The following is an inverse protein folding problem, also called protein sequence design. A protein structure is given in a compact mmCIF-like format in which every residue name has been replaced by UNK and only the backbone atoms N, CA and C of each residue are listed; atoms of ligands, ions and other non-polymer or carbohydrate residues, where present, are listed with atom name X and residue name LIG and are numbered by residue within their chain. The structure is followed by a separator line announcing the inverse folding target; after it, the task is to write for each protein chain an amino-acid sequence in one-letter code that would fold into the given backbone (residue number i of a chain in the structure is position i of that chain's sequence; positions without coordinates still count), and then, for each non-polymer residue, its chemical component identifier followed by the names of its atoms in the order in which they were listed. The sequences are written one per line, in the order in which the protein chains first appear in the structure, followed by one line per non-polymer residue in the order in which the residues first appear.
data_IF_229919931811
#
_entry.id   IF_229919931811
#
_cell.length_a   1.000
_cell.length_b   1.000
_cell.length_c   1.000
_cell.angle_alpha   90.00
_cell.angle_beta   90.00
_cell.angle_gamma   90.00
#
_symmetry.space_group_name_H-M   'P 1'
#
loop_
_entity.id
_entity.type
_entity.pdbx_description
1 polymer ?
#
# COMPACT_ATOMS: atom_id res chain seq x y z
N UNK A 1 9.52 -0.36 -6.34
CA UNK A 1 9.42 0.18 -4.90
C UNK A 1 7.68 -0.94 -4.69
N UNK A 2 6.89 -0.34 -5.18
CA UNK A 2 5.57 -1.55 -4.78
C UNK A 2 5.67 -2.87 -5.33
N UNK A 3 6.32 -3.25 -6.36
CA UNK A 3 6.62 -4.60 -7.06
C UNK A 3 7.54 -5.22 -5.71
N UNK A 4 8.58 -4.99 -5.33
CA UNK A 4 9.36 -5.64 -4.21
C UNK A 4 8.06 -5.73 -3.06
N UNK A 5 7.59 -4.57 -2.78
CA UNK A 5 6.16 -5.31 -1.44
C UNK A 5 5.55 -6.33 -1.82
N UNK A 6 4.66 -6.20 -2.94
CA UNK A 6 4.22 -7.35 -3.25
C UNK A 6 5.06 -9.01 -3.69
N UNK A 7 6.58 -8.62 -3.63
CA UNK A 7 7.36 -10.07 -3.42
C UNK A 7 8.20 -9.90 -1.92
N UNK A 8 7.77 -9.40 -1.24
CA UNK A 8 8.51 -9.59 0.10
C UNK A 8 7.63 -10.36 1.40
N UNK A 9 6.51 -10.76 1.01
CA UNK A 9 6.16 -12.20 1.85
C UNK A 9 6.73 -13.39 1.47
N UNK A 10 7.22 -13.86 -0.22
CA UNK A 10 7.42 -14.56 -0.53
C UNK A 10 9.15 -14.80 -0.70
N UNK A 11 9.50 -13.48 -0.35
CA UNK A 11 11.16 -13.37 0.01
C UNK A 11 10.83 -13.68 1.34
N UNK A 12 10.20 -13.66 2.30
CA UNK A 12 10.98 -13.96 3.93
C UNK A 12 10.17 -15.15 3.95
N UNK A 13 9.27 -16.00 3.19
CA UNK A 13 8.98 -17.06 3.05
C UNK A 13 9.99 -18.18 2.52
N UNK A 14 10.72 -17.89 1.17
CA UNK A 14 11.86 -18.98 0.86
C UNK A 14 13.48 -18.37 2.01
N UNK A 15 13.50 -17.26 1.97
CA UNK A 15 14.14 -16.93 3.38
C UNK A 15 14.43 -18.24 4.71
N UNK A 16 13.32 -17.67 5.35
CA UNK A 16 13.05 -18.99 6.06
C UNK A 16 13.21 -20.49 5.90
N UNK A 17 13.07 -20.97 4.45
CA UNK A 17 13.33 -21.94 4.11
C UNK A 17 14.90 -22.38 3.55
N UNK A 18 15.22 -21.58 3.84
CA UNK A 18 17.16 -21.58 4.18
C UNK A 18 17.31 -21.50 2.77
N UNK A 19 16.68 -20.69 1.82
CA UNK A 19 16.87 -19.70 0.32
C UNK A 19 17.65 -18.74 0.59
N UNK A 20 19.01 -18.42 -0.57
CA UNK A 20 19.40 -17.40 -0.79
C UNK A 20 18.45 -16.38 -1.64
N UNK A 21 18.39 -15.25 -1.29
CA UNK A 21 18.00 -14.03 -2.23
C UNK A 21 18.33 -13.33 -2.60
N UNK A 22 18.49 -13.12 -4.18
CA UNK A 22 18.84 -12.19 -4.59
C UNK A 22 17.80 -11.10 -5.10
N UNK A 23 17.62 -9.71 -5.11
CA UNK A 23 17.07 -9.10 -5.55
C UNK A 23 17.53 -8.12 -6.70
N UNK A 24 16.51 -7.73 -7.21
CA UNK A 24 16.93 -6.78 -8.56
C UNK A 24 16.11 -5.80 -8.79
N UNK A 25 16.38 -4.68 -9.12
CA UNK A 25 15.55 -3.42 -9.28
C UNK A 25 16.28 -2.78 -10.58
N UNK A 26 14.83 -2.23 -11.37
CA UNK A 26 15.58 -1.62 -12.40
C UNK A 26 15.71 0.03 -12.34
N UNK A 27 14.67 0.63 -11.36
CA UNK A 27 14.17 1.94 -10.95
C UNK A 27 15.55 2.35 -9.57
N UNK A 28 16.04 3.46 -9.86
CA UNK A 28 16.71 3.87 -8.76
C UNK A 28 16.03 4.18 -7.75
N UNK A 29 14.58 4.44 -7.87
CA UNK A 29 14.00 4.74 -6.71
C UNK A 29 13.41 3.21 -5.89
N UNK A 30 13.82 2.57 -6.18
CA UNK A 30 13.34 1.39 -5.55
C UNK A 30 14.45 0.82 -4.93
N UNK A 31 15.59 0.98 -5.72
CA UNK A 31 16.85 0.23 -5.28
C UNK A 31 17.31 1.37 -4.03
N UNK A 32 17.40 2.70 -4.31
CA UNK A 32 18.13 3.43 -3.00
C UNK A 32 17.34 2.98 -1.72
N UNK A 33 15.89 2.76 -1.82
CA UNK A 33 15.57 2.65 -0.37
C UNK A 33 15.77 1.17 -0.20
N UNK A 34 16.08 0.20 -0.66
CA UNK A 34 15.76 -0.97 -0.30
C UNK A 34 17.11 -1.86 -0.70
N UNK A 35 18.56 -0.98 -0.99
CA UNK A 35 19.66 -1.78 -1.07
C UNK A 35 20.19 -2.48 0.27
N UNK A 36 20.08 -1.81 1.29
CA UNK A 36 20.14 -2.11 2.51
C UNK A 36 19.43 -2.93 3.52
N UNK A 37 18.32 -3.51 2.36
CA UNK A 37 16.76 -4.35 2.82
C UNK A 37 17.57 -5.59 3.83
N UNK A 38 16.87 -6.07 4.87
CA UNK A 38 17.98 -7.16 5.70
C UNK A 38 17.29 -8.55 5.23
N UNK A 39 15.57 -8.30 4.70
CA UNK A 39 15.04 -9.31 3.76
C UNK A 39 16.06 -9.90 2.62
N UNK A 40 16.84 -9.84 2.24
CA UNK A 40 17.82 -10.24 1.02
C UNK A 40 19.22 -10.10 1.06
N UNK A 41 20.04 -10.94 0.93
CA UNK A 41 21.18 -11.92 0.68
C UNK A 41 21.69 -10.51 -0.13
N UNK A 42 21.29 -10.07 -1.25
CA UNK A 42 22.09 -9.34 -2.61
C UNK A 42 20.64 -8.44 -2.69
N UNK A 43 21.39 -7.43 -3.11
CA UNK A 43 20.43 -6.35 -3.81
C UNK A 43 21.15 -5.47 -5.09
N UNK A 44 21.07 -5.42 -6.24
CA UNK A 44 21.41 -5.39 -7.05
C UNK A 44 21.00 -4.32 -8.07
N UNK A 45 21.24 -3.33 -9.05
CA UNK A 45 20.57 -3.13 -10.19
C UNK A 45 20.79 -3.93 -11.20
N UNK A 46 19.41 -4.77 -11.73
CA UNK A 46 19.18 -5.34 -12.67
C UNK A 46 19.41 -4.55 -14.57
N UNK A 47 20.84 -5.08 -14.86
CA UNK A 47 21.51 -4.81 -16.32
C UNK A 47 20.32 -4.64 -16.86
N UNK A 48 20.66 -3.49 -17.77
CA UNK A 48 19.67 -3.70 -19.39
C UNK A 48 19.56 -4.73 -20.06
N UNK A 49 18.20 -4.95 -20.53
CA UNK A 49 17.34 -6.09 -21.10
C UNK A 49 18.08 -6.46 -22.73
N UNK A 50 19.39 -6.84 -22.65
CA UNK A 50 20.46 -7.05 -23.51
C UNK A 50 20.70 -8.48 -23.84
N UNK A 51 20.74 -9.03 -24.94
CA UNK A 51 21.26 -10.96 -25.34
C UNK A 51 22.63 -10.67 -24.06
N UNK A 52 23.33 -10.03 -24.23
CA UNK A 52 24.51 -10.30 -23.73
C UNK A 52 24.68 -9.95 -22.09
N UNK A 53 23.89 -9.09 -21.60
CA UNK A 53 23.70 -8.65 -20.14
C UNK A 53 23.08 -9.81 -19.73
N UNK A 54 21.89 -10.09 -20.56
CA UNK A 54 21.14 -11.31 -20.08
C UNK A 54 21.58 -12.79 -19.41
N UNK A 55 22.32 -13.23 -20.69
CA UNK A 55 23.39 -14.22 -20.65
C UNK A 55 24.31 -14.40 -19.51
N UNK A 56 25.34 -13.03 -19.67
CA UNK A 56 25.94 -13.04 -18.55
C UNK A 56 25.32 -13.24 -16.86
N UNK A 57 24.50 -12.46 -16.77
CA UNK A 57 24.04 -12.12 -15.58
C UNK A 57 23.28 -13.93 -15.20
N UNK A 58 22.52 -14.48 -16.07
CA UNK A 58 22.29 -15.56 -15.45
C UNK A 58 23.10 -16.61 -15.59
N UNK A 59 24.19 -17.08 -16.22
CA UNK A 59 25.47 -17.63 -15.88
C UNK A 59 26.15 -17.07 -14.60
N UNK A 60 26.40 -15.52 -14.42
CA UNK A 60 27.01 -15.22 -13.03
C UNK A 60 25.82 -15.71 -12.04
N UNK A 61 24.81 -15.55 -11.87
CA UNK A 61 23.80 -15.91 -10.84
C UNK A 61 23.35 -17.18 -10.51
N UNK A 62 23.23 -18.04 -11.64
CA UNK A 62 23.21 -19.38 -11.42
C UNK A 62 21.79 -19.63 -10.71
N UNK A 63 20.94 -19.14 -10.81
CA UNK A 63 19.72 -19.16 -10.15
C UNK A 63 19.30 -20.41 -10.19
N UNK A 64 18.37 -21.16 -9.03
CA UNK A 64 18.05 -22.54 -8.85
C UNK A 64 15.75 -22.07 -9.01
N UNK A 65 15.63 -20.67 -9.02
CA UNK A 65 14.07 -20.40 -9.63
C UNK A 65 14.55 -18.28 -9.88
N UNK A 66 13.83 -18.13 -10.36
CA UNK A 66 13.27 -16.66 -10.82
C UNK A 66 11.70 -16.13 -10.85
N UNK A 67 12.03 -15.21 -9.88
CA UNK A 67 10.13 -14.97 -9.66
C UNK A 67 10.39 -13.58 -10.21
N UNK A 68 9.28 -13.09 -11.51
CA UNK A 68 9.27 -11.46 -11.73
C UNK A 68 7.43 -11.08 -11.14
N UNK A 69 7.24 -10.04 -11.22
CA UNK A 69 6.09 -9.29 -10.01
C UNK A 69 5.55 -8.53 -11.21
N UNK A 70 4.17 -8.54 -11.14
CA UNK A 70 3.49 -7.97 -12.06
C UNK A 70 3.40 -8.04 -13.03
N UNK A 71 4.56 -6.67 -13.87
CA UNK A 71 4.34 -6.50 -15.15
C UNK A 71 6.00 -6.64 -16.12
N UNK A 72 6.59 -7.29 -15.10
CA UNK A 72 7.77 -7.65 -15.55
C UNK A 72 8.03 -8.50 -16.78
N UNK A 73 8.75 -8.59 -17.79
CA UNK A 73 7.93 -9.37 -19.23
C UNK A 73 9.62 -9.14 -20.04
N UNK A 74 10.84 -9.04 -19.57
CA UNK A 74 11.72 -8.83 -19.97
C UNK A 74 12.00 -9.82 -20.94
N UNK A 75 12.39 -9.93 -22.08
CA UNK A 75 12.32 -11.00 -23.22
C UNK A 75 13.74 -11.56 -23.09
N UNK A 76 14.83 -10.95 -23.21
CA UNK A 76 16.27 -11.82 -23.26
C UNK A 76 16.25 -12.05 -21.73
N UNK A 77 15.55 -11.92 -20.16
CA UNK A 77 16.42 -12.78 -19.32
C UNK A 77 15.54 -13.96 -19.33
N UNK A 78 14.40 -14.01 -19.42
CA UNK A 78 13.24 -14.93 -19.75
C UNK A 78 14.00 -16.06 -20.54
N UNK A 79 13.83 -15.92 -21.53
CA UNK A 79 14.80 -16.95 -22.69
C UNK A 79 15.75 -16.86 -21.82
N UNK A 80 16.76 -16.24 -21.52
CA UNK A 80 18.62 -17.28 -21.29
C UNK A 80 17.59 -17.95 -19.71
N UNK A 81 16.72 -17.65 -18.63
CA UNK A 81 16.25 -18.97 -17.58
C UNK A 81 15.79 -19.70 -18.16
N UNK A 82 14.68 -19.85 -19.26
CA UNK A 82 14.18 -20.70 -20.19
C UNK A 82 14.91 -22.05 -20.62
N UNK A 83 15.98 -21.34 -21.58
CA UNK A 83 16.91 -21.93 -22.10
C UNK A 83 18.16 -22.79 -21.09
N UNK A 84 18.52 -22.20 -19.73
CA UNK A 84 18.91 -22.89 -18.73
C UNK A 84 17.92 -23.54 -17.30
N UNK A 85 16.74 -24.11 -17.94
CA UNK A 85 15.65 -24.54 -17.24
C UNK A 85 15.59 -24.26 -15.99
N UNK A 86 15.54 -23.43 -15.90
CA UNK A 86 15.38 -22.28 -14.33
C UNK A 86 14.02 -21.97 -14.18
N UNK A 87 13.38 -22.87 -13.15
CA UNK A 87 11.83 -22.57 -13.12
C UNK A 87 11.55 -21.27 -12.96
N UNK A 88 10.46 -20.33 -13.36
CA UNK A 88 10.62 -19.28 -13.75
C UNK A 88 9.28 -18.87 -13.09
N UNK A 89 8.51 -17.90 -12.23
CA UNK A 89 6.99 -17.44 -12.27
C UNK A 89 6.78 -16.44 -12.39
N UNK A 90 5.86 -15.82 -12.68
CA UNK A 90 4.77 -14.45 -12.58
C UNK A 90 4.13 -14.46 -11.12
N UNK A 91 4.64 -13.62 -10.05
CA UNK A 91 3.91 -13.48 -8.92
C UNK A 91 3.06 -11.74 -9.27
N UNK A 92 2.11 -12.23 -8.34
CA UNK A 92 0.98 -11.25 -8.68
C UNK A 92 0.93 -10.58 -9.91
N UNK A 93 0.86 -10.91 -10.73
CA UNK A 93 0.73 -11.20 -12.45
C UNK A 93 -1.34 -10.40 -12.42
N UNK A 94 -1.32 -9.23 -13.07
CA UNK A 94 -2.60 -8.91 -13.33
C UNK A 94 -2.24 -8.45 -15.20
N UNK A 95 -3.17 -8.90 -15.77
CA UNK A 95 -2.94 -8.69 -17.00
C UNK A 95 -4.23 -7.92 -17.76
N UNK A 96 -3.73 -6.66 -18.67
CA UNK A 96 -5.41 -6.70 -19.70
C UNK A 96 -5.57 -6.84 -20.75
N UNK A 97 -6.86 -6.78 -21.62
CA UNK A 97 -6.67 -6.88 -22.29
C UNK A 97 -6.13 -5.96 -23.81
N UNK A 98 -5.63 -4.54 -23.48
CA UNK A 98 -4.90 -3.72 -23.66
C UNK A 98 -3.52 -3.98 -24.30
N UNK A 99 -2.92 -4.67 -23.49
CA UNK A 99 -1.43 -5.26 -23.87
C UNK A 99 -1.60 -5.99 -24.79
N UNK A 100 -0.10 -5.46 -25.14
CA UNK A 100 0.52 -6.26 -26.82
C UNK A 100 0.49 -7.49 -26.30
N UNK A 101 -0.22 -8.53 -25.41
CA UNK A 101 -0.01 -10.14 -25.85
C UNK A 101 -1.26 -10.14 -26.50
N UNK A 102 -2.29 -9.63 -26.12
CA UNK A 102 -3.62 -9.74 -26.83
C UNK A 102 -3.56 -9.66 -28.57
N UNK A 103 -2.97 -8.71 -28.78
CA UNK A 103 -3.09 -8.17 -29.82
C UNK A 103 -2.90 -8.80 -31.22
N UNK A 104 -3.20 -8.66 -32.28
CA UNK A 104 -3.09 -9.51 -33.21
C UNK A 104 -1.34 -10.09 -33.99
N UNK A 105 -0.29 -8.67 -33.57
CA UNK A 105 0.53 -8.45 -33.80
C UNK A 105 1.49 -8.63 -32.56
N UNK A 106 1.00 -9.10 -31.68
CA UNK A 106 1.48 -9.77 -30.31
C UNK A 106 2.47 -10.76 -30.06
N UNK A 107 2.36 -11.63 -31.22
CA UNK A 107 3.27 -12.88 -31.33
C UNK A 107 4.88 -12.68 -30.81
N UNK A 108 5.35 -12.41 -31.33
CA UNK A 108 6.94 -12.44 -30.41
C UNK A 108 6.45 -12.10 -29.02
N UNK A 109 5.87 -10.59 -28.41
CA UNK A 109 5.51 -10.53 -26.74
C UNK A 109 5.09 -11.89 -26.25
N UNK A 110 4.14 -12.55 -26.81
CA UNK A 110 3.65 -13.78 -26.45
C UNK A 110 4.59 -14.95 -26.12
N UNK A 111 5.87 -14.89 -26.72
CA UNK A 111 7.35 -15.67 -26.47
C UNK A 111 7.85 -15.71 -24.91
N UNK A 112 7.39 -14.37 -24.51
CA UNK A 112 7.58 -13.99 -23.03
C UNK A 112 7.30 -15.27 -22.30
N UNK A 113 5.72 -14.90 -22.56
CA UNK A 113 4.44 -15.88 -21.61
C UNK A 113 5.65 -17.34 -21.51
N UNK A 114 5.82 -17.96 -23.05
CA UNK A 114 5.72 -19.56 -22.69
C UNK A 114 7.58 -19.67 -21.45
N UNK A 115 7.98 -18.67 -21.43
CA UNK A 115 8.97 -18.86 -20.80
C UNK A 115 8.61 -18.67 -18.68
N UNK A 116 7.02 -18.88 -18.64
CA UNK A 116 7.23 -19.09 -17.73
C UNK A 116 6.79 -20.21 -16.76
N UNK A 117 6.84 -20.90 -16.26
CA UNK A 117 6.47 -22.11 -15.74
C UNK A 117 5.59 -22.19 -14.88
N UNK A 118 4.80 -20.84 -14.36
CA UNK A 118 3.59 -20.63 -13.61
C UNK A 118 3.54 -19.31 -13.65
N UNK A 119 2.04 -19.10 -13.35
CA UNK A 119 1.49 -17.68 -13.36
C UNK A 119 0.73 -17.73 -11.77
N UNK A 120 1.15 -16.96 -11.13
CA UNK A 120 0.25 -16.73 -9.81
C UNK A 120 -0.22 -15.01 -10.47
N UNK A 121 -1.81 -15.39 -10.79
CA UNK A 121 -2.30 -13.92 -11.14
C UNK A 121 -3.26 -13.28 -10.14
N UNK A 122 -3.45 -12.21 -10.27
CA UNK A 122 -4.59 -11.22 -8.80
C UNK A 122 -5.61 -11.84 -8.98
N UNK A 123 -6.20 -12.40 -10.00
CA UNK A 123 -8.07 -12.59 -10.61
C UNK A 123 -8.21 -13.34 -12.09
N UNK A 124 -9.57 -13.46 -11.12
CA UNK A 124 -10.10 -14.72 -12.47
C UNK A 124 -9.79 -13.94 -13.81
N UNK A 125 -10.13 -12.69 -13.98
CA UNK A 125 -10.29 -12.15 -15.09
C UNK A 125 -8.84 -12.41 -15.95
N UNK A 126 -7.76 -12.40 -15.05
CA UNK A 126 -6.66 -12.00 -15.36
C UNK A 126 -6.32 -13.61 -15.79
N UNK A 127 -6.88 -14.33 -15.09
CA UNK A 127 -6.59 -15.99 -15.12
C UNK A 127 -7.10 -16.05 -17.20
N UNK A 128 -8.61 -15.85 -17.18
CA UNK A 128 -9.64 -16.37 -18.04
C UNK A 128 -8.30 -15.64 -19.47
N UNK A 129 -8.09 -14.40 -19.28
CA UNK A 129 -7.34 -14.15 -20.35
C UNK A 129 -5.86 -14.62 -20.70
N UNK A 130 -5.02 -15.32 -19.94
CA UNK A 130 -4.22 -15.59 -19.50
C UNK A 130 -4.68 -17.33 -20.72
N UNK A 131 -5.91 -18.11 -20.20
CA UNK A 131 -6.15 -19.61 -20.80
C UNK A 131 -6.86 -19.20 -22.40
N UNK A 132 -7.25 -17.44 -22.18
CA UNK A 132 -7.98 -17.57 -23.55
C UNK A 132 -7.01 -17.69 -24.65
N UNK A 133 -5.20 -17.21 -24.45
CA UNK A 133 -4.19 -17.52 -25.14
C UNK A 133 -3.78 -19.48 -25.13
N UNK A 134 -4.44 -20.15 -24.66
CA UNK A 134 -3.80 -21.43 -24.26
C UNK A 134 -2.57 -21.26 -22.72
N UNK A 135 -2.84 -20.71 -21.96
CA UNK A 135 -1.99 -20.92 -20.64
C UNK A 135 -3.20 -21.74 -20.07
N UNK A 136 -2.55 -23.13 -19.56
CA UNK A 136 -3.19 -23.36 -18.02
C UNK A 136 -2.53 -23.95 -16.54
N UNK A 137 -1.33 -23.62 -16.75
CA UNK A 137 -0.31 -23.86 -15.81
C UNK A 137 -0.67 -22.03 -15.19
N UNK A 138 -1.59 -21.48 -14.85
CA UNK A 138 -2.63 -20.22 -14.07
C UNK A 138 -3.26 -20.67 -12.85
N UNK A 139 -2.99 -20.43 -11.96
CA UNK A 139 -3.52 -19.95 -10.41
C UNK A 139 -3.77 -18.47 -9.58
N UNK A 140 -5.12 -17.96 -9.42
CA UNK A 140 -5.37 -16.87 -8.93
C UNK A 140 -5.09 -17.45 -7.15
N UNK A 141 -3.66 -16.10 -7.05
CA UNK A 141 -3.29 -16.30 -5.51
C UNK A 141 -2.88 -15.05 -4.90
N UNK A 142 -4.41 -14.02 -5.74
CA UNK A 142 -4.56 -12.81 -5.09
C UNK A 142 -3.38 -11.66 -4.84
N UNK A 143 -3.65 -10.34 -4.01
CA UNK A 143 -2.46 -9.89 -4.12
C UNK A 143 -1.52 -9.75 -2.69
N UNK A 144 -0.53 -10.67 -2.71
CA UNK A 144 0.34 -10.40 -1.99
C UNK A 144 0.61 -9.23 -1.33
N UNK A 145 -0.61 -7.65 -1.05
CA UNK A 145 -0.15 -6.84 -0.10
C UNK A 145 -1.14 -7.23 0.48
N UNK A 146 -2.11 -7.85 0.20
CA UNK A 146 -2.69 -8.40 1.26
C UNK A 146 -2.27 -9.10 2.29
N UNK A 147 -1.19 -10.12 2.13
CA UNK A 147 -0.66 -10.95 3.26
C UNK A 147 0.29 -10.01 4.12
N UNK A 148 0.97 -9.14 3.18
CA UNK A 148 1.81 -8.01 4.10
C UNK A 148 0.83 -7.08 4.80
N UNK A 149 -0.21 -6.32 4.47
CA UNK A 149 -1.11 -5.67 5.81
C UNK A 149 -1.15 -6.97 7.13
N UNK A 150 -1.94 -8.04 6.70
CA UNK A 150 -2.12 -9.27 7.50
C UNK A 150 -0.96 -9.33 8.77
N UNK A 151 0.28 -9.32 8.34
CA UNK A 151 1.90 -8.79 9.51
C UNK A 151 1.19 -7.93 10.11
N UNK A 152 0.59 -6.37 9.46
CA UNK A 152 0.71 -5.67 10.38
C UNK A 152 -0.12 -5.38 12.36
N UNK A 153 -1.25 -6.39 11.65
CA UNK A 153 -2.19 -6.46 12.91
C UNK A 153 -1.42 -7.73 13.98
N UNK A 154 -0.58 -8.70 13.50
CA UNK A 154 0.00 -9.52 14.49
C UNK A 154 1.34 -9.38 15.28
N UNK A 155 1.69 -7.82 14.37
CA UNK A 155 2.84 -6.99 15.39
C UNK A 155 2.83 -6.35 16.43
N UNK A 156 3.22 -6.46 17.29
CA UNK A 156 3.57 -5.40 18.13
C UNK A 156 3.59 -3.47 17.67
N UNK A 157 1.95 -3.62 17.96
CA UNK A 157 1.52 -2.25 17.24
C UNK A 157 1.43 -0.69 18.39
N UNK A 158 1.97 -1.28 19.83
CA UNK A 158 1.82 -0.67 20.87
C UNK A 158 2.62 0.80 20.89
N UNK A 159 1.71 2.48 21.35
CA UNK A 159 2.43 3.41 20.91
C UNK A 159 2.14 4.30 21.81
N UNK A 160 3.00 4.14 23.72
CA UNK A 160 2.54 4.71 24.39
C UNK A 160 1.90 6.56 24.76
N UNK A 161 2.37 7.14 23.75
CA UNK A 161 2.25 8.33 23.50
C UNK A 161 0.86 8.42 22.70
N UNK A 162 0.26 7.09 21.94
CA UNK A 162 -1.08 7.28 21.20
C UNK A 162 -1.76 7.15 22.17
N UNK A 163 -1.73 6.13 23.44
CA UNK A 163 -2.15 5.49 24.39
C UNK A 163 -2.44 6.51 25.14
N UNK A 164 -1.66 7.37 25.81
CA UNK A 164 -2.01 8.95 26.43
C UNK A 164 -2.75 9.95 25.16
N UNK A 165 -2.32 10.11 24.85
CA UNK A 165 -3.12 11.58 23.63
C UNK A 165 -4.69 10.51 23.69
N UNK A 166 -4.93 9.55 23.00
CA UNK A 166 -6.34 9.02 22.69
C UNK A 166 -6.99 9.05 23.91
N UNK A 167 -6.68 8.11 24.95
CA UNK A 167 -7.45 7.68 26.41
C UNK A 167 -8.90 7.23 26.27
N UNK A 168 -9.63 7.52 26.66
CA UNK A 168 -11.18 6.86 26.31
C UNK A 168 -11.46 7.62 24.74
N UNK A 169 -11.47 8.40 24.22
CA UNK A 169 -11.79 8.92 23.37
C UNK A 169 -12.09 8.14 21.85
N UNK A 170 -12.92 8.71 21.13
CA UNK A 170 -13.12 8.20 19.50
C UNK A 170 -11.50 8.46 19.02
N UNK A 171 -10.87 8.13 18.17
CA UNK A 171 -9.54 8.92 17.14
C UNK A 171 -10.17 7.87 16.22
N UNK A 172 -9.82 9.67 15.51
CA UNK A 172 -9.55 9.61 14.01
C UNK A 172 -8.67 9.93 13.15
N UNK A 173 -8.19 8.85 12.46
CA UNK A 173 -6.47 8.97 11.73
C UNK A 173 -6.54 9.47 10.31
N UNK A 174 -5.75 10.57 10.10
CA UNK A 174 -5.65 10.87 8.35
C UNK A 174 -4.39 10.50 8.26
N UNK A 175 -4.34 9.89 7.53
CA UNK A 175 -2.71 9.03 6.63
C UNK A 175 -2.45 9.62 5.53
N UNK A 176 -1.80 9.84 5.36
CA UNK A 176 -0.79 9.82 4.14
C UNK A 176 -1.54 11.50 3.80
N UNK A 177 -1.83 12.50 3.94
CA UNK A 177 -3.15 13.63 3.90
C UNK A 177 -2.30 13.91 2.76
N UNK A 178 -2.62 15.38 1.57
CA UNK A 178 -2.82 16.17 1.00
C UNK A 178 -2.99 18.05 0.94
N UNK A 179 -2.82 18.26 0.83
CA UNK A 179 -3.35 20.00 1.10
C UNK A 179 -4.67 20.03 0.50
N UNK A 180 -5.13 19.14 -0.42
CA UNK A 180 -6.37 19.14 -1.26
C UNK A 180 -7.44 18.38 -0.48
N UNK A 181 -6.83 17.61 0.24
CA UNK A 181 -7.62 15.95 1.75
C UNK A 181 -7.26 17.19 2.46
N UNK A 182 -6.81 17.94 3.29
CA UNK A 182 -6.98 18.97 4.08
C UNK A 182 -7.80 19.93 3.94
N UNK A 183 -8.43 20.53 2.79
CA UNK A 183 -9.37 21.13 2.42
C UNK A 183 -10.66 20.78 2.95
N UNK A 184 -10.53 19.35 2.99
CA UNK A 184 -11.90 18.90 2.98
C UNK A 184 -12.42 18.52 4.37
N UNK A 185 -11.41 18.19 5.02
CA UNK A 185 -11.59 18.00 6.84
C UNK A 185 -11.20 18.62 7.76
N UNK A 186 -10.57 19.92 7.70
CA UNK A 186 -10.04 20.51 8.52
C UNK A 186 -11.38 21.91 9.20
N UNK A 187 -12.38 21.30 8.34
CA UNK A 187 -13.44 22.41 8.61
C UNK A 187 -14.09 21.95 9.79
N UNK A 188 -14.11 20.65 9.39
CA UNK A 188 -15.09 19.48 10.26
C UNK A 188 -14.50 19.01 11.59
N UNK A 189 -12.92 19.37 11.33
CA UNK A 189 -12.43 19.54 13.24
C UNK A 189 -13.16 20.40 14.08
N UNK A 190 -13.39 21.47 13.45
CA UNK A 190 -13.74 22.72 14.41
C UNK A 190 -15.30 22.25 14.88
N UNK A 191 -16.46 21.72 13.76
CA UNK A 191 -17.53 21.70 14.18
C UNK A 191 -17.99 20.01 14.88
N UNK A 192 -17.24 19.05 14.69
CA UNK A 192 -16.87 18.26 15.23
C UNK A 192 -17.86 18.04 17.11
N UNK A 193 -18.97 17.73 17.45
CA UNK A 193 -18.84 17.45 18.64
C UNK A 193 -18.68 15.98 19.22
N UNK A 194 -18.64 16.19 20.54
CA UNK A 194 -18.19 14.68 21.52
C UNK A 194 -17.04 14.71 21.32
N UNK A 195 -16.25 13.77 22.00
CA UNK A 195 -14.98 13.30 22.94
C UNK A 195 -14.26 12.69 21.60
N UNK A 196 -13.54 13.19 20.49
CA UNK A 196 -13.08 12.84 19.24
C UNK A 196 -11.83 13.51 19.77
N UNK A 197 -10.87 12.83 19.35
CA UNK A 197 -9.55 12.80 18.93
C UNK A 197 -8.74 13.09 17.47
N UNK A 198 -8.02 13.67 16.79
CA UNK A 198 -7.33 13.55 15.44
C UNK A 198 -5.96 13.32 15.49
N UNK A 199 -5.55 12.57 14.80
CA UNK A 199 -4.00 12.22 14.49
C UNK A 199 -4.18 12.51 12.89
N UNK A 200 -3.14 13.34 12.65
CA UNK A 200 -3.12 13.90 11.32
C UNK A 200 -1.71 13.67 10.97
N UNK A 201 -1.20 12.55 9.77
CA UNK A 201 0.08 12.16 9.08
C UNK A 201 0.05 12.52 7.97
N UNK A 202 0.72 13.70 7.83
CA UNK A 202 0.30 14.30 6.11
C UNK A 202 1.85 13.33 5.71
N UNK A 203 0.98 13.41 4.43
CA UNK A 203 2.07 12.77 3.26
C UNK A 203 3.99 13.30 3.39
N UNK A 204 3.87 14.49 3.17
CA UNK A 204 5.33 15.57 3.55
C UNK A 204 5.53 15.64 4.52
N UNK A 205 6.40 16.03 5.34
CA UNK A 205 7.15 16.47 5.94
C UNK A 205 7.75 17.30 6.98
N UNK A 206 8.14 17.39 5.57
CA UNK A 206 8.98 19.07 5.26
C UNK A 206 8.50 20.48 6.01
N UNK A 207 9.69 21.14 6.92
CA UNK A 207 9.15 22.06 7.68
C UNK A 207 8.45 22.78 7.24
N UNK A 208 8.77 22.89 5.83
CA UNK A 208 7.55 24.33 5.26
C UNK A 208 6.40 23.48 5.36
N UNK A 209 6.12 22.72 4.48
CA UNK A 209 4.57 22.00 4.92
C UNK A 209 3.72 21.43 6.30
N UNK A 210 4.90 21.12 7.24
CA UNK A 210 4.15 21.34 8.60
C UNK A 210 3.91 22.70 9.35
N UNK A 211 4.72 23.86 8.62
CA UNK A 211 4.44 25.10 9.10
C UNK A 211 3.31 25.63 8.23
N UNK A 212 3.02 25.56 7.26
CA UNK A 212 1.64 25.21 6.66
C UNK A 212 0.51 24.60 7.45
N UNK A 213 0.87 23.43 7.91
CA UNK A 213 -0.06 22.27 8.63
C UNK A 213 -0.40 23.56 10.08
N UNK A 214 0.61 24.03 10.26
CA UNK A 214 0.83 24.85 11.79
C UNK A 214 0.07 25.70 11.53
N UNK A 215 0.11 26.77 10.04
CA UNK A 215 -0.40 27.92 9.96
C UNK A 215 -2.08 27.46 9.88
N UNK A 216 -2.90 26.56 9.39
CA UNK A 216 -4.03 26.33 9.29
C UNK A 216 -4.47 26.17 10.72
N UNK A 217 -3.33 25.42 11.59
CA UNK A 217 -3.47 25.32 13.33
C UNK A 217 -4.73 26.97 13.81
N UNK A 218 -4.15 27.73 12.86
CA UNK A 218 -4.79 28.95 13.26
C UNK A 218 -6.51 29.20 12.74
N UNK A 219 -6.58 28.62 11.63
CA UNK A 219 -7.89 28.16 11.91
C UNK A 219 -8.49 27.32 12.63
N UNK A 220 -8.11 25.88 13.91
CA UNK A 220 -8.63 25.03 14.35
C UNK A 220 -8.63 25.64 15.30
N UNK A 221 -9.95 25.90 16.07
CA UNK A 221 -10.54 25.96 17.67
C UNK A 221 -10.09 24.93 18.26
N UNK A 222 -9.54 24.07 17.96
CA UNK A 222 -8.63 22.79 18.89
C UNK A 222 -7.35 23.04 19.31
N UNK A 223 -6.78 22.74 20.43
CA UNK A 223 -5.48 22.30 20.88
C UNK A 223 -4.23 21.51 20.67
N UNK A 224 -3.62 22.06 19.10
CA UNK A 224 -2.76 20.77 18.49
C UNK A 224 -1.63 20.56 19.34
N UNK A 225 -0.69 19.36 18.90
CA UNK A 225 0.62 19.16 19.31
C UNK A 225 1.29 18.16 18.04
N UNK A 226 2.52 18.33 18.11
CA UNK A 226 3.47 17.96 17.15
C UNK A 226 4.31 16.09 18.09
N UNK A 227 3.80 15.39 17.20
CA UNK A 227 5.03 14.22 17.35
C UNK A 227 6.13 14.66 18.35
N UNK A 228 6.88 15.95 17.27
CA UNK A 228 8.31 16.27 17.56
C UNK A 228 7.98 16.46 19.58
N UNK A 229 6.75 17.00 19.58
CA UNK A 229 6.88 17.34 21.03
C UNK A 229 6.63 17.06 21.97
N UNK A 230 6.17 15.41 21.91
CA UNK A 230 5.52 14.27 22.81
C UNK A 230 5.99 14.09 23.96
N UNK A 231 6.98 14.77 24.57
CA UNK A 231 8.40 14.13 25.40
C UNK A 231 8.45 15.50 26.20
N UNK A 232 8.19 16.75 25.98
CA UNK A 232 7.53 17.98 26.50
C UNK A 232 6.18 18.07 26.79
N UNK A 233 5.15 17.66 26.22
CA UNK A 233 3.90 18.20 26.47
C UNK A 233 2.75 16.75 27.09
N UNK A 234 2.08 17.21 27.81
CA UNK A 234 0.75 16.39 28.09
C UNK A 234 -0.59 16.03 27.18
N UNK A 235 0.00 15.12 26.11
CA UNK A 235 -0.48 14.45 25.04
C UNK A 235 -2.50 14.47 25.12
N UNK A 236 -2.73 14.27 26.29
CA UNK A 236 -3.65 14.21 27.21
C UNK A 236 -4.60 15.18 26.76
N UNK A 237 -4.06 16.46 27.53
CA UNK A 237 -5.28 17.85 27.05
C UNK A 237 -4.97 18.59 25.42
N UNK A 238 -4.85 17.41 24.77
CA UNK A 238 -4.84 17.95 22.94
C UNK A 238 -5.59 16.95 22.17
N UNK A 239 -6.33 17.28 21.58
CA UNK A 239 -7.34 17.12 20.60
C UNK A 239 -6.87 16.90 19.02
N UNK A 240 -5.79 17.21 18.29
CA UNK A 240 -5.23 17.01 17.25
C UNK A 240 -3.75 16.85 17.79
N UNK A 241 -3.21 15.86 17.24
CA UNK A 241 -1.73 15.32 17.08
C UNK A 241 -1.40 15.43 15.89
N UNK A 242 -0.44 16.10 15.68
CA UNK A 242 0.47 15.66 13.98
C UNK A 242 1.59 15.01 14.11
N UNK A 243 1.50 13.47 12.91
CA UNK A 243 2.32 12.71 13.42
C UNK A 243 3.43 13.48 11.99
N UNK A 244 4.51 14.22 12.40
CA UNK A 244 5.83 15.31 12.00
C UNK A 244 6.78 14.04 11.64
N UNK A 245 6.57 12.63 11.76
CA UNK A 245 7.59 11.54 11.74
C UNK A 245 7.63 10.76 10.44
N UNK A 246 8.45 9.56 9.97
CA UNK A 246 7.99 8.60 9.16
C UNK A 246 8.44 7.41 9.64
N UNK A 247 7.48 6.43 9.22
CA UNK A 247 7.45 4.62 9.22
C UNK A 247 6.44 4.57 10.78
N UNK A 248 5.68 5.32 11.32
CA UNK A 248 4.71 5.02 12.44
C UNK A 248 3.58 5.24 12.14
N UNK A 249 2.96 5.14 10.56
CA UNK A 249 1.55 5.59 10.42
C UNK A 249 1.15 4.36 10.57
N UNK A 250 1.08 3.19 10.21
CA UNK A 250 0.70 1.68 10.03
C UNK A 250 0.45 1.33 11.75
N UNK A 251 1.36 1.90 12.75
CA UNK A 251 1.22 1.62 13.85
C UNK A 251 -0.31 2.49 14.86
N UNK A 252 -0.19 4.09 14.30
CA UNK A 252 -1.22 4.73 14.89
C UNK A 252 -2.28 4.26 14.13
N UNK A 253 -2.95 3.49 12.34
CA UNK A 253 -4.09 2.87 12.36
C UNK A 253 -4.61 2.03 13.31
N UNK A 254 -3.61 0.92 14.15
CA UNK A 254 -4.13 0.01 15.44
C UNK A 254 -5.09 0.90 16.36
N UNK A 255 -4.84 2.10 16.98
CA UNK A 255 -5.88 3.08 17.80
C UNK A 255 -6.68 3.55 17.05
N UNK A 256 -6.68 3.69 15.50
CA UNK A 256 -8.25 4.44 15.00
C UNK A 256 -9.40 3.36 15.05
N UNK A 257 -10.43 4.69 15.57
CA UNK A 257 -11.78 3.60 15.51
C UNK A 257 -12.46 4.43 13.75
N UNK A 258 -12.00 5.31 13.41
CA UNK A 258 -12.40 5.80 11.86
C UNK A 258 -11.17 5.89 11.29
N UNK A 259 -10.39 6.01 9.78
CA UNK A 259 -9.90 6.26 9.52
C UNK A 259 -9.71 7.46 7.95
N UNK A 260 -9.18 7.96 7.55
CA UNK A 260 -9.07 8.62 6.17
C UNK A 260 -7.86 8.33 5.77
N UNK A 261 -7.61 7.73 3.97
CA UNK A 261 -6.56 7.92 3.32
C UNK A 261 -6.30 9.00 2.43
N UNK A 262 -5.24 9.55 2.72
CA UNK A 262 -5.19 10.54 1.67
C UNK A 262 -4.84 10.33 0.43
N UNK A 263 -4.28 11.23 -1.16
CA UNK A 263 -4.00 11.12 -2.30
C UNK A 263 -5.40 11.30 -2.68
N UNK A 264 -6.77 10.93 -2.73
CA UNK A 264 -7.51 10.54 -3.60
C UNK A 264 -8.25 11.78 -3.77
N UNK A 265 -8.25 12.91 -3.13
CA UNK A 265 -9.03 13.94 -3.28
C UNK A 265 -8.51 15.03 -4.59
N UNK A 266 -7.11 15.06 -4.90
CA UNK A 266 -6.19 15.73 -5.91
C UNK A 266 -5.85 14.66 -6.82
N UNK A 267 -4.89 15.16 -7.70
CA UNK A 267 -4.19 14.32 -8.95
C UNK A 267 -2.79 13.05 -8.20
N UNK A 268 -2.80 13.34 -7.50
CA UNK A 268 -1.23 12.40 -6.69
C UNK A 268 -1.27 11.45 -6.70
N UNK A 269 -2.28 10.27 -6.35
CA UNK A 269 -3.20 9.15 -6.27
C UNK A 269 -3.33 8.55 -5.08
N UNK A 270 -4.05 7.83 -4.85
CA UNK A 270 -4.87 7.43 -3.32
C UNK A 270 -3.39 6.54 -2.91
N UNK A 271 -3.61 6.61 -1.26
CA UNK A 271 -2.63 5.81 -0.43
C UNK A 271 -3.48 4.91 -0.76
N UNK A 272 -2.18 3.80 0.44
CA UNK A 272 -2.68 2.07 0.58
C UNK A 272 -3.69 2.32 1.51
N UNK A 273 -4.74 1.99 0.92
CA UNK A 273 -5.99 2.03 1.83
C UNK A 273 -6.24 0.44 2.47
N UNK A 274 -5.63 -0.78 2.37
CA UNK A 274 -5.07 -2.04 3.29
C UNK A 274 -4.58 -1.26 4.12
N UNK A 275 -3.77 -0.46 4.70
CA UNK A 275 -3.41 -0.34 5.83
C UNK A 275 -4.07 -0.11 6.98
N UNK A 276 -4.85 0.97 7.11
CA UNK A 276 -6.30 0.80 8.14
C UNK A 276 -7.17 -0.25 7.90
N UNK A 277 -7.47 -0.50 6.80
CA UNK A 277 -8.92 -1.41 6.41
C UNK A 277 -8.19 -3.13 6.95
N UNK A 278 -7.15 -3.03 7.49
CA UNK A 278 -6.85 -4.71 7.83
C UNK A 278 -7.18 -4.89 9.35
N UNK A 279 -7.36 -3.50 9.84
CA UNK A 279 -7.65 -3.17 11.87
C UNK A 279 -9.00 -3.58 11.52
N UNK A 280 -10.11 -3.47 10.91
CA UNK A 280 -11.47 -3.76 10.85
C UNK A 280 -12.49 -2.29 10.71
N UNK A 281 -11.79 -1.15 10.69
CA UNK A 281 -12.03 0.31 10.75
C UNK A 281 -12.45 0.21 9.75
N UNK A 282 -13.71 1.47 9.94
CA UNK A 282 -14.07 2.24 8.43
C UNK A 282 -12.81 3.07 8.11
N UNK A 283 -12.86 2.69 6.57
CA UNK A 283 -12.19 3.84 5.99
C UNK A 283 -12.60 4.52 5.20
N UNK A 284 -12.63 6.17 5.05
CA UNK A 284 -12.81 7.32 3.76
C UNK A 284 -11.94 7.50 2.98
N UNK A 285 -12.33 7.61 1.70
CA UNK A 285 -10.72 8.18 0.72
C UNK A 285 -11.72 9.29 0.05
N UNK A 286 -10.54 10.00 -0.75
CA UNK A 286 -11.11 10.94 -1.62
C UNK A 286 -11.79 10.23 -3.09
N UNK A 287 -12.72 10.69 -3.87
CA UNK A 287 -13.16 10.61 -5.02
C UNK A 287 -11.93 9.83 -6.47
N UNK A 288 -10.91 9.97 -6.40
CA UNK A 288 -9.78 9.80 -7.19
C UNK A 288 -8.84 8.33 -7.01
N UNK A 289 -9.93 7.22 -7.05
CA UNK A 289 -9.88 5.78 -6.45
C UNK A 289 -9.54 5.12 -7.37
N UNK A 290 -10.27 5.48 -8.78
CA UNK A 290 -10.50 4.26 -10.25
C UNK A 290 -9.60 3.28 -10.72
N UNK A 291 -7.90 3.90 -10.50
CA UNK A 291 -7.17 3.03 -10.59
C UNK A 291 -6.05 2.13 -9.86
N UNK A 292 -7.28 2.03 -8.63
CA UNK A 292 -6.76 1.04 -7.39
C UNK A 292 -7.56 0.03 -7.61
N UNK A 293 -7.05 -1.63 -7.74
CA UNK A 293 -8.48 -1.89 -7.97
C UNK A 293 -9.01 -3.19 -6.49
N UNK A 294 -7.95 -2.48 -5.43
CA UNK A 294 -7.87 -2.49 -3.84
C UNK A 294 -9.18 -1.89 -3.27
N UNK A 295 -8.90 -0.68 -3.53
CA UNK A 295 -9.86 0.51 -3.23
C UNK A 295 -11.54 0.36 -4.10
N UNK A 296 -11.30 -0.46 -5.43
CA UNK A 296 -12.65 -0.57 -6.10
C UNK A 296 -13.47 -1.49 -4.99
N UNK A 297 -12.63 -2.56 -4.67
CA UNK A 297 -13.27 -3.68 -4.19
C UNK A 297 -14.05 -3.76 -2.82
N UNK A 298 -13.16 -2.79 -1.91
CA UNK A 298 -13.10 -2.24 -1.07
C UNK A 298 -14.77 -1.79 -0.84
N UNK A 299 -14.54 -0.27 -1.78
CA UNK A 299 -15.74 0.41 -1.76
C UNK A 299 -17.58 -0.30 -2.13
N UNK A 300 -17.16 -1.62 -2.94
CA UNK A 300 -18.01 -1.90 -3.38
C UNK A 300 -18.90 -2.95 -2.46
N UNK A 301 -17.58 -3.55 -1.57
CA UNK A 301 -17.95 -4.20 -0.14
C UNK A 301 -18.42 -3.60 1.08
N UNK A 302 -18.53 -2.04 1.29
CA UNK A 302 -18.64 -1.48 2.14
C UNK A 302 -18.03 -0.93 2.97
N UNK A 303 -17.15 -1.35 2.80
CA UNK A 303 -15.49 -0.88 4.09
C UNK A 303 -14.94 0.07 3.50
N UNK A 304 -14.94 0.54 2.57
CA UNK A 304 -14.48 2.13 2.33
C UNK A 304 -15.43 2.52 1.76
N UNK A 305 -15.48 4.16 2.21
CA UNK A 305 -16.42 5.39 1.62
C UNK A 305 -15.67 6.27 0.70
N UNK A 306 -15.86 6.27 -0.20
CA UNK A 306 -15.29 7.36 -1.37
C UNK A 306 -16.43 8.78 -0.87
N UNK A 307 -15.69 10.22 -0.82
CA UNK A 307 -16.27 11.17 -0.52
C UNK A 307 -15.57 12.01 -2.06
N UNK A 308 -16.44 13.26 -2.03
CA UNK A 308 -16.01 14.27 -2.92
C UNK A 308 -16.48 15.72 -2.96
N UNK A 309 -16.69 15.79 -1.65
CA UNK A 309 -16.81 16.71 -0.62
C UNK A 309 -16.85 16.89 0.22
N UNK A 310 -16.83 18.70 0.95
CA UNK A 310 -16.34 18.47 2.06
C UNK A 310 -17.89 18.12 3.23
N UNK A 311 -19.09 18.45 2.52
CA UNK A 311 -20.17 17.93 2.87
C UNK A 311 -20.53 16.29 3.05
N UNK A 312 -20.06 15.62 2.05
CA UNK A 312 -20.10 14.08 2.06
C UNK A 312 -19.12 13.57 2.98
N UNK A 313 -17.91 14.56 3.03
CA UNK A 313 -17.62 13.98 4.61
C UNK A 313 -17.76 14.16 5.84
N UNK A 314 -18.14 15.56 6.17
CA UNK A 314 -19.34 15.32 7.24
C UNK A 314 -20.17 14.43 7.34
N UNK A 315 -20.89 14.39 6.56
CA UNK A 315 -22.02 13.82 6.73
C UNK A 315 -21.60 11.52 6.76
N UNK A 316 -20.43 11.62 5.87
CA UNK A 316 -19.99 9.97 6.45
C UNK A 316 -19.74 10.18 8.07
N UNK A 317 -18.93 11.10 8.21
CA UNK A 317 -17.93 11.15 9.31
C UNK A 317 -19.00 11.04 10.56
N UNK A 318 -19.74 11.74 10.88
CA UNK A 318 -21.03 11.83 11.65
C UNK A 318 -21.80 10.39 12.00
N UNK A 319 -21.97 9.84 10.65
CA UNK A 319 -22.64 8.34 10.42
C UNK A 319 -21.42 7.67 11.52
N UNK A 320 -19.93 7.53 10.97
CA UNK A 320 -19.24 6.91 11.67
C UNK A 320 -19.21 6.54 12.69
N UNK A 321 -19.23 7.95 13.45
CA UNK A 321 -18.65 7.91 14.76
C UNK A 321 -19.81 7.64 15.44
N UNK A 322 -20.98 8.20 15.05
CA UNK A 322 -22.46 7.42 15.80
C UNK A 322 -22.37 5.87 15.80
N UNK A 323 -21.75 5.36 14.57
CA UNK A 323 -21.62 3.69 14.94
C UNK A 323 -20.57 3.04 15.79
N UNK A 324 -19.84 4.19 15.83
CA UNK A 324 -18.40 3.84 16.52
C UNK A 324 -19.10 3.78 18.27
N UNK A 325 -19.59 4.91 18.46
CA UNK A 325 -20.25 5.12 19.74
C UNK A 325 -21.15 3.55 19.99
N UNK A 326 -21.31 2.92 19.31
CA UNK A 326 -22.81 1.92 18.96
C UNK A 326 -21.87 0.38 19.30
N UNK A 327 -20.68 0.57 19.25
CA UNK A 327 -19.76 -0.94 19.56
C UNK A 327 -20.25 -1.88 18.61
N UNK A 328 -21.22 -2.35 17.95
CA UNK A 328 -21.57 -3.49 17.03
C UNK A 328 -21.45 -3.57 15.25
N UNK A 329 -20.39 -3.96 15.04
CA UNK A 329 -20.53 -4.51 13.59
C UNK A 329 -19.52 -4.41 13.03
N UNK A 330 -18.19 -4.11 13.36
CA UNK A 330 -17.14 -3.90 12.15
C UNK A 330 -16.27 -5.38 11.64
N UNK A 331 -16.76 -6.17 13.16
CA UNK A 331 -16.30 -7.90 12.68
C UNK A 331 -16.60 -8.80 11.51
N UNK A 332 -17.24 -8.38 10.79
CA UNK A 332 -17.74 -9.27 9.27
C UNK A 332 -17.67 -8.92 8.00
N UNK A 333 -16.07 -8.49 8.12
CA UNK A 333 -16.12 -7.90 6.52
C UNK A 333 -14.35 -7.91 6.19
N UNK A 334 -13.53 -8.87 7.03
CA UNK A 334 -12.17 -9.16 7.02
C UNK A 334 -12.14 -10.45 7.26
#
# INVERSE_FOLDING_TARGET
LGEFEQGLPVIKALRKQGYKVLVTFFSPSGYEVRKNTPDADIVVYLPLDTPANARRFVQMVQPTMAVFVKYEFWWHYLSQLHKANVPTYLLSGIVRPTQVFFKPYGGFMRRCLHCFTHFFVQNDFSKQLLNGLGFTNVTVGGDTRFDRVAEIVTRDNHLDFVEQFKGDALCVVFGSSWPADEEVYLLYLNSCKGKVKFIIAPHNIHPDEIAVLKHNKQKLDRKVALFSEKDTLNLADYEVLIIDTIGILTKVYSYADIAYVGGGMGSTGLHNVLEPAVFGIPVLIGKNYSKFNEAKELVALGGVLSISSPEQFASAMDSQIGRASCRERVLRLV
#
